data_IF_267036563616
#
_entry.id   IF_267036563616
#
_cell.length_a   1.000
_cell.length_b   1.000
_cell.length_c   1.000
_cell.angle_alpha   90.00
_cell.angle_beta   90.00
_cell.angle_gamma   90.00
#
_symmetry.space_group_name_H-M   'P 1'
#
loop_
_entity.id
_entity.type
_entity.pdbx_description
1 polymer ?
#
# COMPACT_ATOMS: atom_id res chain seq x y z
N UNK A 1 0.05 7.95 8.52
CA UNK A 1 0.78 7.12 8.41
C UNK A 1 -0.40 5.44 8.50
N UNK A 2 -0.71 5.06 10.04
CA UNK A 2 -1.47 4.38 9.96
C UNK A 2 -2.72 4.16 8.43
N UNK A 3 -2.91 5.05 8.36
CA UNK A 3 -4.43 5.18 7.49
C UNK A 3 -4.03 4.70 6.33
N UNK A 4 -2.92 5.43 6.41
CA UNK A 4 -2.21 5.39 4.38
C UNK A 4 -2.14 3.78 4.56
N UNK A 5 -1.32 3.26 5.55
CA UNK A 5 -0.53 1.73 5.24
C UNK A 5 -2.16 -0.11 4.90
N UNK A 6 -2.93 0.91 5.98
CA UNK A 6 -4.40 -0.12 5.65
C UNK A 6 -5.12 0.64 4.69
N UNK A 7 -5.00 1.66 3.73
CA UNK A 7 -5.33 2.21 2.78
C UNK A 7 -4.49 0.76 1.71
N UNK A 8 -3.29 0.78 1.58
CA UNK A 8 -2.47 0.29 0.95
C UNK A 8 -2.66 -1.35 0.74
N UNK A 9 -2.82 -1.58 2.53
CA UNK A 9 -2.85 -3.32 2.45
C UNK A 9 -4.21 -3.22 1.88
N UNK A 10 -5.15 -3.19 1.39
CA UNK A 10 -6.49 -2.81 1.06
C UNK A 10 -6.40 -2.73 -0.81
N UNK A 11 -5.18 -1.99 -0.87
CA UNK A 11 -5.38 -2.04 -2.48
C UNK A 11 -4.60 -3.38 -2.88
N UNK A 12 -3.32 -3.80 -2.64
CA UNK A 12 -2.61 -4.84 -2.79
C UNK A 12 -2.86 -5.94 -2.90
N UNK A 13 -3.52 -6.54 -1.57
CA UNK A 13 -3.93 -8.23 -1.05
C UNK A 13 -5.51 -8.04 -1.20
N UNK A 14 -5.91 -9.38 -1.37
CA UNK A 14 -7.42 -9.91 -1.25
C UNK A 14 -7.39 -9.80 0.63
N UNK A 15 -8.59 -9.81 0.38
CA UNK A 15 -9.48 -9.16 1.34
C UNK A 15 -9.02 -9.90 2.53
N UNK A 16 -9.22 -11.62 2.96
CA UNK A 16 -9.56 -12.75 3.26
C UNK A 16 -8.13 -13.36 3.83
N UNK A 17 -7.01 -12.56 2.92
CA UNK A 17 -5.46 -12.97 2.63
C UNK A 17 -4.59 -12.00 3.06
N UNK A 18 -5.05 -10.79 3.71
CA UNK A 18 -4.47 -9.53 3.60
C UNK A 18 -3.10 -9.61 4.55
N UNK A 19 -3.15 -10.08 5.60
CA UNK A 19 -2.16 -10.22 6.68
C UNK A 19 -1.02 -11.07 6.06
N UNK A 20 -1.39 -12.68 6.01
CA UNK A 20 -0.76 -13.39 5.03
C UNK A 20 -0.08 -13.02 3.58
N UNK A 21 -0.58 -12.27 3.16
CA UNK A 21 0.21 -12.14 1.66
C UNK A 21 1.34 -10.69 2.07
N UNK A 22 0.73 -9.83 2.63
CA UNK A 22 1.65 -8.94 3.40
C UNK A 22 2.90 -9.40 4.08
N UNK A 23 3.26 -10.67 4.49
CA UNK A 23 4.13 -11.32 5.38
C UNK A 23 5.04 -11.83 4.05
N UNK A 24 4.46 -12.55 3.05
CA UNK A 24 4.85 -13.09 2.35
C UNK A 24 5.44 -12.05 0.94
N UNK A 25 5.03 -10.52 0.60
CA UNK A 25 5.31 -9.44 0.05
C UNK A 25 6.68 -9.15 0.93
N UNK A 26 6.70 -8.81 2.35
CA UNK A 26 7.49 -7.84 3.05
C UNK A 26 8.43 -8.65 3.71
N UNK A 27 8.48 -10.30 4.06
CA UNK A 27 8.95 -10.83 5.25
C UNK A 27 8.91 -10.08 6.50
N UNK A 28 7.43 -9.13 6.83
CA UNK A 28 7.27 -9.06 8.07
C UNK A 28 6.28 -9.90 8.54
N UNK A 29 6.39 -10.24 9.62
CA UNK A 29 5.18 -11.26 10.32
C UNK A 29 3.75 -10.07 10.36
N UNK A 30 3.01 -11.48 9.87
CA UNK A 30 1.45 -10.70 9.63
C UNK A 30 0.44 -10.05 10.62
N UNK A 31 1.21 -10.37 12.34
CA UNK A 31 0.60 -10.11 13.29
C UNK A 31 1.35 -8.67 13.65
N UNK A 32 2.71 -8.27 13.08
CA UNK A 32 2.82 -6.63 13.09
C UNK A 32 1.97 -5.55 12.29
N UNK A 33 1.65 -6.02 10.74
CA UNK A 33 0.61 -5.21 10.14
C UNK A 33 -0.91 -5.63 10.38
N UNK A 34 -1.76 -6.67 11.22
CA UNK A 34 -2.48 -6.24 11.81
C UNK A 34 -2.67 -5.73 13.47
N UNK A 35 -1.63 -5.50 13.77
CA UNK A 35 -1.60 -4.64 15.59
C UNK A 35 -1.12 -3.21 14.94
N UNK A 36 -0.30 -2.92 13.97
CA UNK A 36 -0.35 -1.44 13.05
C UNK A 36 -1.91 -0.90 12.78
N UNK A 37 -2.40 -1.98 12.27
CA UNK A 37 -3.99 -1.63 11.37
C UNK A 37 -5.20 -1.75 12.62
N UNK A 38 -4.96 -2.01 14.05
CA UNK A 38 -5.83 -2.04 14.95
C UNK A 38 -5.10 -0.79 15.84
N UNK A 39 -4.02 0.01 15.12
CA UNK A 39 -3.39 0.70 16.18
C UNK A 39 -2.67 0.40 17.69
N UNK A 40 -2.38 -0.80 17.73
CA UNK A 40 -1.56 -1.14 18.94
C UNK A 40 0.06 -1.12 18.67
N UNK A 41 -0.12 -0.85 17.66
CA UNK A 41 1.58 -0.48 17.32
C UNK A 41 1.68 0.21 16.73
N UNK A 42 2.86 1.06 16.59
CA UNK A 42 3.13 2.78 15.08
C UNK A 42 3.96 1.26 14.24
N UNK A 43 3.94 1.69 13.06
CA UNK A 43 4.35 1.63 12.14
C UNK A 43 5.71 1.91 12.53
N UNK A 44 7.13 0.96 12.67
CA UNK A 44 8.57 0.85 12.46
C UNK A 44 8.69 1.30 11.51
N UNK A 45 10.53 1.88 11.30
CA UNK A 45 11.19 2.02 10.11
C UNK A 45 11.30 0.50 8.71
N UNK A 46 11.24 -0.74 9.59
CA UNK A 46 11.77 -1.26 9.21
C UNK A 46 9.96 -2.03 7.99
N UNK A 47 9.01 -1.85 8.82
CA UNK A 47 7.79 -1.63 7.64
C UNK A 47 7.59 -0.70 6.44
N UNK A 48 7.96 0.46 7.24
CA UNK A 48 7.88 1.36 5.91
C UNK A 48 8.78 1.20 4.39
N UNK A 49 10.06 0.55 5.09
CA UNK A 49 11.52 0.44 4.29
C UNK A 49 10.64 -0.66 3.38
N UNK A 50 10.33 -1.68 4.37
CA UNK A 50 9.69 -3.11 3.44
C UNK A 50 9.14 -3.16 2.38
N UNK A 51 7.83 -1.83 2.91
CA UNK A 51 7.14 -0.91 1.76
C UNK A 51 7.60 -0.44 0.76
N UNK A 52 8.40 0.45 1.08
CA UNK A 52 8.98 1.22 0.18
C UNK A 52 10.11 0.17 -0.75
N UNK A 53 10.23 -0.85 -0.97
CA UNK A 53 11.14 -1.86 -1.53
C UNK A 53 10.11 -2.30 -2.26
N UNK A 54 8.96 -2.74 -1.74
CA UNK A 54 8.19 -3.50 -2.61
C UNK A 54 7.24 -3.24 -3.55
N UNK A 55 6.55 -1.88 -3.43
CA UNK A 55 5.73 -0.93 -4.19
C UNK A 55 6.52 0.54 -3.88
N UNK A 56 7.61 0.95 -4.30
CA UNK A 56 8.38 2.07 -4.67
C UNK A 56 7.64 2.57 -4.87
N UNK A 57 6.38 2.89 -5.92
CA UNK A 57 5.21 3.91 -6.37
C UNK A 57 4.69 4.20 -5.58
N UNK A 58 4.42 3.97 -4.44
CA UNK A 58 3.88 4.38 -2.91
C UNK A 58 4.45 5.23 -1.90
N UNK A 59 5.79 4.95 -2.13
CA UNK A 59 6.77 5.01 -0.86
C UNK A 59 7.15 6.64 -0.35
N UNK A 60 6.74 7.70 -1.97
CA UNK A 60 6.47 8.75 -2.47
C UNK A 60 5.11 9.33 -0.87
N UNK A 61 4.25 8.48 -1.51
CA UNK A 61 2.58 9.32 -0.98
C UNK A 61 2.55 8.48 0.65
N UNK A 62 3.04 7.02 0.93
CA UNK A 62 3.55 6.90 1.99
C UNK A 62 3.70 7.61 3.48
N UNK A 63 5.47 8.27 3.43
CA UNK A 63 5.37 9.17 4.28
C UNK A 63 5.42 10.48 3.97
N UNK A 64 5.04 11.08 2.70
CA UNK A 64 4.78 12.02 3.05
C UNK A 64 3.13 12.74 2.88
N UNK A 65 2.51 11.54 2.88
CA UNK A 65 0.99 11.95 2.22
C UNK A 65 0.62 12.73 0.99
N UNK A 66 1.95 12.70 0.31
CA UNK A 66 1.29 13.91 -0.96
C UNK A 66 1.82 13.02 -2.33
N UNK A 67 1.53 13.28 -3.40
CA UNK A 67 1.98 12.78 -5.28
C UNK A 67 3.05 13.36 -5.59
N UNK A 68 3.50 12.59 -6.53
CA UNK A 68 4.15 12.99 -7.62
C UNK A 68 4.43 12.55 -8.82
N UNK A 69 3.06 12.28 -9.49
CA UNK A 69 2.93 11.35 -10.63
C UNK A 69 3.83 11.66 -12.08
N UNK A 70 4.38 12.48 -11.71
CA UNK A 70 5.81 13.30 -12.80
C UNK A 70 6.97 12.90 -12.86
N UNK A 71 7.10 11.62 -11.15
CA UNK A 71 8.46 11.17 -10.61
C UNK A 71 8.08 9.53 -10.72
N UNK A 72 6.29 9.24 -11.23
CA UNK A 72 5.97 7.48 -10.75
C UNK A 72 5.52 7.72 -8.99
N UNK A 73 5.01 8.94 -8.24
CA UNK A 73 5.15 8.37 -7.16
C UNK A 73 3.57 9.03 -7.05
N UNK A 74 2.89 7.81 -6.97
CA UNK A 74 1.11 7.69 -6.75
C UNK A 74 0.83 7.12 -5.00
N UNK A 75 -0.79 7.37 -5.60
CA UNK A 75 -1.57 7.07 -4.43
C UNK A 75 -2.27 5.79 -4.67
N UNK A 76 -2.88 4.97 -3.86
CA UNK A 76 -3.22 3.51 -4.27
C UNK A 76 -4.96 3.86 -4.93
N UNK A 77 -5.20 4.88 -4.72
CA UNK A 77 -6.61 5.55 -5.10
C UNK A 77 -6.46 6.23 -6.73
N UNK A 78 -5.28 6.82 -6.56
CA UNK A 78 -4.90 7.44 -8.17
C UNK A 78 -4.32 5.84 -9.27
N UNK A 79 -4.36 4.60 -8.67
CA UNK A 79 -3.69 3.72 -9.26
C UNK A 79 -5.07 2.90 -9.85
N UNK A 80 -6.12 2.76 -8.93
CA UNK A 80 -7.22 2.67 -8.98
C UNK A 80 -8.12 2.77 -10.21
N UNK A 81 -7.93 4.75 -10.24
CA UNK A 81 -8.76 4.98 -11.00
C UNK A 81 -8.22 4.80 -12.42
N UNK A 82 -6.88 5.29 -12.61
CA UNK A 82 -6.23 4.54 -13.92
C UNK A 82 -6.56 3.44 -14.76
N UNK A 83 -6.48 2.53 -13.75
CA UNK A 83 -7.28 1.20 -13.82
C UNK A 83 -7.57 1.29 -14.37
N UNK A 84 -9.07 1.87 -13.61
CA UNK A 84 -10.64 1.51 -13.94
C UNK A 84 -10.68 2.44 -15.59
N UNK A 85 -10.23 3.31 -15.78
CA UNK A 85 -10.39 4.06 -16.98
C UNK A 85 -9.76 3.36 -18.03
N UNK A 86 -8.40 2.49 -17.87
CA UNK A 86 -8.06 1.82 -19.08
C UNK A 86 -8.73 0.28 -19.16
N UNK A 87 -9.91 0.06 -18.62
CA UNK A 87 -10.68 -1.03 -18.46
C UNK A 87 -11.92 -0.25 -19.60
N UNK A 88 -12.43 0.65 -19.25
CA UNK A 88 -13.42 1.37 -20.04
C UNK A 88 -13.12 1.64 -20.86
N UNK A 89 -11.86 1.97 -21.85
CA UNK A 89 -11.37 2.60 -23.11
C UNK A 89 -11.16 1.32 -23.74
N UNK A 90 -11.02 0.09 -23.00
CA UNK A 90 -10.56 -1.51 -23.60
C UNK A 90 -11.99 -1.91 -23.87
N UNK A 91 -12.72 -1.67 -23.55
CA UNK A 91 -14.53 -1.97 -23.75
C UNK A 91 -15.28 -1.44 -24.58
N UNK A 92 -14.80 -0.39 -25.48
CA UNK A 92 -15.55 0.60 -26.03
C UNK A 92 -15.01 0.19 -27.66
#
# INVERSE_FOLDING_TARGET
MRERICELIEHIADADRCWREMEDFTGIPSKRWQNVSRGLQRPTSEMIEAIGLVWPQFAFWLVTGRTDEASGHISPALERVARDLNKIRKAG
#
